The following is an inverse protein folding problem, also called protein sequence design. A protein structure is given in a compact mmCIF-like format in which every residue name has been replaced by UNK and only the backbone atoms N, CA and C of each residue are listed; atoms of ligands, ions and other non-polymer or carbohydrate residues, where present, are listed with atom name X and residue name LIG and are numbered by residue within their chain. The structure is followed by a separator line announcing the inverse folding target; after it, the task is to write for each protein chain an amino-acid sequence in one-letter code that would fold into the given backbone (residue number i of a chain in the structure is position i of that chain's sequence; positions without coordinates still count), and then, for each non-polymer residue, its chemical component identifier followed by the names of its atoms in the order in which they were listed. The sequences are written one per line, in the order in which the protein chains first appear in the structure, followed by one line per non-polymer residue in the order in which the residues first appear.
data_IF_415408648783
#
_entry.id   IF_415408648783
#
_cell.length_a   1.000
_cell.length_b   1.000
_cell.length_c   1.000
_cell.angle_alpha   90.00
_cell.angle_beta   90.00
_cell.angle_gamma   90.00
#
_symmetry.space_group_name_H-M   'P 1'
#
loop_
_entity.id
_entity.type
_entity.pdbx_description
1 polymer ?
#
# COMPACT_ATOMS: atom_id res chain seq x y z
N UNK A 1 -8.11 -13.29 8.50
CA UNK A 1 -7.97 -12.26 7.17
C UNK A 1 -7.57 -11.89 7.33
N UNK A 2 -6.46 -10.96 6.18
CA UNK A 2 -6.39 -9.71 5.99
C UNK A 2 -6.95 -8.52 6.77
N UNK A 3 -6.31 -7.71 7.45
CA UNK A 3 -7.24 -6.58 7.70
C UNK A 3 -6.69 -5.31 7.13
N UNK A 4 -7.91 -4.98 5.79
CA UNK A 4 -7.35 -4.01 4.44
C UNK A 4 -8.78 -3.14 5.00
N UNK A 5 -8.04 -2.05 5.62
CA UNK A 5 -8.62 -0.77 5.81
C UNK A 5 -9.13 0.31 4.74
N UNK A 6 -7.61 0.37 3.98
CA UNK A 6 -8.20 1.08 2.69
C UNK A 6 -7.34 0.52 1.97
N UNK A 7 -8.33 1.24 0.24
CA UNK A 7 -7.37 0.82 -0.67
C UNK A 7 -7.97 1.93 -1.72
N UNK A 8 -6.92 2.87 -2.20
CA UNK A 8 -6.65 3.92 -2.36
C UNK A 8 -5.78 4.21 -3.86
N UNK A 9 -6.58 4.77 -5.15
CA UNK A 9 -5.88 5.63 -5.88
C UNK A 9 -5.24 6.71 -5.93
N UNK A 10 -3.91 6.66 -6.15
CA UNK A 10 -2.98 7.79 -5.91
C UNK A 10 -1.79 7.78 -6.83
N UNK A 11 -2.33 8.91 -7.94
CA UNK A 11 -1.01 8.62 -9.52
C UNK A 11 0.56 9.29 -8.74
N UNK A 12 0.73 9.64 -7.63
CA UNK A 12 1.71 10.05 -7.05
C UNK A 12 2.21 9.00 -5.58
N UNK A 13 1.14 8.07 -5.36
CA UNK A 13 1.58 6.92 -4.30
C UNK A 13 1.43 7.80 -2.78
N UNK A 14 2.81 7.18 -2.00
CA UNK A 14 2.80 8.33 -0.66
C UNK A 14 3.57 9.29 -0.80
N UNK A 15 3.46 10.87 -0.46
CA UNK A 15 3.71 12.01 -0.66
C UNK A 15 2.83 12.61 0.27
N UNK A 16 3.83 13.20 1.24
CA UNK A 16 3.62 14.93 2.01
C UNK A 16 2.38 14.33 3.36
N UNK A 17 1.73 15.28 3.72
CA UNK A 17 0.87 15.08 4.50
C UNK A 17 -0.39 14.30 4.69
N UNK A 18 -0.57 14.28 3.18
CA UNK A 18 -2.10 13.61 2.61
C UNK A 18 -2.01 11.66 2.94
N UNK A 19 -0.45 11.35 3.32
CA UNK A 19 -0.33 10.14 3.82
C UNK A 19 -0.94 10.07 4.89
N UNK A 20 0.00 10.88 5.90
CA UNK A 20 -0.03 10.96 7.17
C UNK A 20 -1.81 10.97 7.80
N UNK A 21 -2.43 12.16 7.18
CA UNK A 21 -3.36 12.23 7.39
C UNK A 21 -4.49 11.19 7.32
N UNK A 22 -4.64 10.51 6.18
CA UNK A 22 -5.95 9.20 6.12
C UNK A 22 -5.20 7.91 6.40
N UNK A 23 -3.95 7.93 6.91
CA UNK A 23 -3.71 6.70 7.58
C UNK A 23 -4.02 6.80 9.05
N UNK A 24 -3.93 7.64 9.52
CA UNK A 24 -4.26 8.28 11.00
C UNK A 24 -5.91 8.11 11.25
N UNK A 25 -6.75 8.58 10.16
CA UNK A 25 -7.78 8.51 9.66
C UNK A 25 -8.40 6.75 10.14
N UNK A 26 -7.48 5.91 9.23
CA UNK A 26 -8.36 4.76 9.18
C UNK A 26 -7.64 3.99 10.56
N UNK A 27 -6.19 4.09 11.11
CA UNK A 27 -5.92 3.65 12.07
C UNK A 27 -4.95 2.90 11.43
N UNK A 28 -4.77 2.59 10.27
CA UNK A 28 -3.45 1.61 9.46
C UNK A 28 -2.37 1.80 9.94
N UNK A 29 -1.80 0.51 9.92
CA UNK A 29 -0.23 0.36 10.67
C UNK A 29 0.66 0.13 9.96
N UNK A 30 0.46 -0.13 8.32
CA UNK A 30 1.11 -1.18 7.58
C UNK A 30 0.50 -0.63 5.79
N UNK A 31 1.96 0.40 5.35
CA UNK A 31 1.18 1.11 3.77
C UNK A 31 1.92 -0.08 3.01
N UNK A 32 1.28 -0.50 2.15
CA UNK A 32 1.52 -1.23 0.73
C UNK A 32 0.97 -0.84 -0.65
N UNK A 33 2.30 -0.15 -0.92
CA UNK A 33 2.24 0.31 -2.32
C UNK A 33 2.55 -0.95 -3.48
N UNK A 34 1.24 -1.19 -4.07
CA UNK A 34 0.87 -2.20 -4.90
C UNK A 34 1.60 -1.57 -6.49
N UNK A 35 2.59 -1.38 -6.59
CA UNK A 35 2.96 -0.62 -8.34
C UNK A 35 4.06 -2.01 -8.69
N UNK A 36 4.02 -2.46 -9.91
CA UNK A 36 5.27 -2.76 -10.27
C UNK A 36 6.65 -2.02 -11.03
N UNK A 37 6.43 -0.99 -11.24
CA UNK A 37 7.45 -0.02 -11.36
C UNK A 37 8.02 0.91 -10.13
N UNK A 38 7.75 0.85 -8.95
CA UNK A 38 7.95 1.12 -7.91
C UNK A 38 8.76 -0.12 -7.02
N UNK A 39 8.11 -1.33 -7.10
CA UNK A 39 8.82 -2.21 -6.54
C UNK A 39 10.37 -2.63 -7.28
N UNK A 40 10.36 -2.01 -8.26
CA UNK A 40 11.62 -2.25 -8.91
C UNK A 40 12.81 -1.27 -8.60
N UNK A 41 12.06 0.05 -7.89
CA UNK A 41 12.65 1.25 -7.94
C UNK A 41 13.44 1.76 -6.71
N UNK A 42 14.30 0.91 -6.44
CA UNK A 42 14.91 1.42 -4.86
C UNK A 42 14.77 2.89 -4.27
N UNK A 43 14.97 3.81 -5.66
CA UNK A 43 15.44 4.98 -5.47
C UNK A 43 14.01 6.05 -4.99
N UNK A 44 12.48 5.55 -5.94
CA UNK A 44 11.67 6.16 -5.49
C UNK A 44 11.06 5.27 -4.20
N UNK A 45 11.29 4.26 -3.37
CA UNK A 45 10.65 3.72 -2.37
C UNK A 45 12.01 4.71 -1.43
N UNK A 46 12.61 4.92 -0.98
CA UNK A 46 13.45 5.79 -0.32
C UNK A 46 13.04 7.24 -0.33
N UNK A 47 12.40 7.76 -1.21
CA UNK A 47 11.70 8.57 -0.87
C UNK A 47 10.31 8.68 -0.77
N UNK A 48 9.40 7.43 -0.67
CA UNK A 48 8.05 7.70 -0.39
C UNK A 48 8.33 6.95 1.04
N UNK A 49 9.18 6.28 1.62
CA UNK A 49 9.67 6.50 2.62
C UNK A 49 9.79 7.56 4.13
N UNK A 50 10.66 8.23 2.89
CA UNK A 50 10.89 9.90 4.25
C UNK A 50 9.23 10.52 4.23
N UNK A 51 8.21 10.35 3.00
CA UNK A 51 6.69 10.77 2.94
C UNK A 51 6.13 10.34 3.82
N UNK A 52 6.81 8.77 4.60
CA UNK A 52 5.22 8.32 5.07
C UNK A 52 5.34 8.24 6.44
N UNK A 53 4.33 8.33 7.15
CA UNK A 53 4.24 8.48 8.56
C UNK A 53 5.17 7.37 9.13
N UNK A 54 5.61 8.19 10.33
CA UNK A 54 6.61 7.43 11.02
C UNK A 54 5.83 6.05 12.11
N UNK A 55 4.13 6.24 12.16
CA UNK A 55 3.70 5.08 12.79
C UNK A 55 3.45 3.77 11.80
N UNK A 56 3.75 4.03 10.73
CA UNK A 56 3.13 3.11 9.81
C UNK A 56 4.45 2.41 9.13
N UNK A 57 4.59 1.49 8.93
CA UNK A 57 5.53 0.42 8.19
C UNK A 57 5.43 0.51 6.71
N UNK A 58 6.13 0.58 5.60
CA UNK A 58 5.71 0.86 4.28
C UNK A 58 6.70 -0.79 3.71
N UNK A 59 5.80 -0.86 2.37
CA UNK A 59 5.83 -2.18 1.75
C UNK A 59 5.88 -1.90 0.26
N UNK A 60 6.66 -2.38 -0.38
CA UNK A 60 6.79 -2.06 -1.81
C UNK A 60 6.80 -3.56 -2.75
N UNK A 61 5.68 -3.37 -3.22
CA UNK A 61 5.06 -5.05 -3.99
C UNK A 61 5.04 -4.86 -5.70
N UNK A 62 4.78 -5.65 -6.08
CA UNK A 62 4.64 -6.04 -7.69
C UNK A 62 2.83 -6.14 -6.93
N UNK A 63 2.05 -6.09 -8.23
CA UNK A 63 0.62 -6.59 -7.79
C UNK A 63 1.08 -8.29 -7.75
N UNK A 64 1.56 -8.70 -8.18
CA UNK A 64 1.30 -10.23 -8.25
C UNK A 64 1.93 -10.32 -6.66
N UNK A 65 2.69 -9.84 -6.61
CA UNK A 65 3.20 -10.44 -5.15
C UNK A 65 2.68 -9.84 -3.89
N UNK A 66 1.76 -9.02 -4.19
CA UNK A 66 0.68 -8.78 -3.47
C UNK A 66 -0.65 -9.16 -3.23
N UNK A 67 -0.96 -9.75 -4.52
CA UNK A 67 -2.35 -11.12 -4.85
C UNK A 67 -1.52 -11.91 -3.73
N UNK A 68 -0.47 -12.35 -4.24
CA UNK A 68 -0.22 -14.04 -3.81
C UNK A 68 0.57 -14.15 -2.17
N UNK A 69 0.42 -12.81 -1.61
CA UNK A 69 0.93 -12.85 -0.02
C UNK A 69 0.04 -11.94 0.65
N UNK A 70 -0.82 -11.05 0.27
CA UNK A 70 -1.86 -10.23 1.17
C UNK A 70 -2.47 -11.24 2.38
N UNK A 71 -3.02 -12.53 1.98
CA UNK A 71 -3.34 -13.62 3.08
C UNK A 71 -2.68 -13.82 4.16
N UNK A 72 -1.43 -13.51 3.72
CA UNK A 72 -0.19 -14.08 5.08
C UNK A 72 -0.46 -13.32 6.37
N UNK A 73 -0.77 -11.89 5.89
CA UNK A 73 -1.05 -10.80 6.85
C UNK A 73 -1.53 -11.14 8.11
N UNK A 74 -1.00 -10.80 9.63
CA UNK A 74 -1.76 -10.88 10.61
C UNK A 74 -2.85 -10.08 10.79
N UNK A 75 -3.56 -10.11 12.03
CA UNK A 75 -4.57 -9.67 12.39
C UNK A 75 -4.17 -8.40 12.78
N UNK A 76 -2.75 -8.28 13.47
CA UNK A 76 -2.10 -7.25 13.91
C UNK A 76 -2.15 -6.05 12.70
N UNK A 77 -2.09 -6.60 11.48
CA UNK A 77 -1.35 -6.05 10.55
C UNK A 77 -2.78 -5.07 9.98
N UNK A 78 -2.72 -3.59 10.19
CA UNK A 78 -3.85 -2.85 9.96
C UNK A 78 -3.44 -2.25 8.78
N UNK A 79 -3.76 -2.59 7.41
CA UNK A 79 -3.33 -2.34 6.01
C UNK A 79 -3.98 -1.33 5.47
N UNK A 80 -3.07 -0.30 5.17
CA UNK A 80 -3.72 0.62 3.70
C UNK A 80 -3.19 0.27 2.22
N UNK A 81 -3.76 0.04 1.46
CA UNK A 81 -3.12 0.01 0.08
C UNK A 81 -3.09 1.08 -0.82
N UNK A 82 -2.05 1.23 -1.20
CA UNK A 82 -2.49 2.52 -2.64
C UNK A 82 -1.85 1.68 -3.99
N UNK A 83 -2.53 2.11 -4.57
CA UNK A 83 -2.23 2.15 -6.04
C UNK A 83 -2.04 3.20 -7.12
N UNK A 84 -1.75 2.92 -8.21
CA UNK A 84 -1.39 4.55 -8.75
C UNK A 84 -2.66 4.61 -9.83
N UNK A 85 -2.92 3.46 -10.30
CA UNK A 85 -4.31 3.30 -10.90
C UNK A 85 -5.87 2.74 -10.86
N UNK A 86 -6.38 2.87 -11.51
CA UNK A 86 -7.63 2.26 -11.44
C UNK A 86 -7.38 0.84 -11.52
N UNK A 87 -6.60 0.85 -12.70
CA UNK A 87 -6.52 -0.47 -13.55
C UNK A 87 -5.68 -1.43 -12.62
N UNK A 88 -4.93 -1.25 -11.58
CA UNK A 88 -4.18 -1.45 -10.01
C UNK A 88 -4.79 -1.91 -9.96
N UNK A 89 -5.34 -1.40 -9.32
CA UNK A 89 -6.64 -1.83 -8.24
C UNK A 89 -7.60 -3.14 -8.65
N UNK A 90 -7.67 -3.36 -9.91
CA UNK A 90 -8.86 -4.21 -10.69
C UNK A 90 -8.03 -5.25 -10.43
N UNK A 91 -6.71 -5.41 -11.02
CA UNK A 91 -6.10 -6.16 -10.54
C UNK A 91 -5.98 -7.08 -9.48
N UNK A 92 -5.85 -6.62 -8.23
CA UNK A 92 -6.21 -6.85 -7.21
C UNK A 92 -7.33 -7.44 -6.98
N UNK A 93 -8.27 -6.65 -7.08
CA UNK A 93 -9.41 -7.37 -6.52
C UNK A 93 -9.56 -8.85 -7.41
N UNK A 94 -9.93 -8.99 -8.96
CA UNK A 94 -9.54 -10.03 -9.68
C UNK A 94 -8.54 -10.96 -9.11
N UNK A 95 -7.81 -10.59 -8.54
CA UNK A 95 -7.01 -11.30 -8.26
C UNK A 95 -7.22 -12.09 -6.53
N UNK A 96 -8.06 -11.76 -6.16
CA UNK A 96 -8.96 -12.30 -5.02
C UNK A 96 -8.28 -11.22 -3.53
N UNK A 97 -7.76 -10.12 -3.61
CA UNK A 97 -7.61 -9.14 -2.82
C UNK A 97 -9.08 -8.47 -1.97
N UNK A 98 -9.30 -8.93 -1.17
CA UNK A 98 -10.60 -8.17 -0.20
C UNK A 98 -10.83 -6.75 -0.53
#
# INVERSE_FOLDING_TARGET
MPDIRLTRIDNRLIHGQVATQWCGVVGANLLLVANDAVAADEFRQGLMNMAAPAYAQTRFFTIEKTINIIHKASANQHIAIICESPQDVLKLVEGGVP
#
